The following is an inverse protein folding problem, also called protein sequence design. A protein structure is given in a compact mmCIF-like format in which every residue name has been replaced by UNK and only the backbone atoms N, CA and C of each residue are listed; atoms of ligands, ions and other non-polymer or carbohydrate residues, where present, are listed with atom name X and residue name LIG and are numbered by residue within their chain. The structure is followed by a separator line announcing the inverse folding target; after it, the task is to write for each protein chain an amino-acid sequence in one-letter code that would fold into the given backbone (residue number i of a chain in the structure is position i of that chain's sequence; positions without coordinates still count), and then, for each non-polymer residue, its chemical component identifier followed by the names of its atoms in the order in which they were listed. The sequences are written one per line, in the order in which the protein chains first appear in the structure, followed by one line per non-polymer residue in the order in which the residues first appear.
data_IF_385070306082
#
_entry.id   IF_385070306082
#
_cell.length_a   1.000
_cell.length_b   1.000
_cell.length_c   1.000
_cell.angle_alpha   90.00
_cell.angle_beta   90.00
_cell.angle_gamma   90.00
#
_symmetry.space_group_name_H-M   'P 1'
#
loop_
_entity.id
_entity.type
_entity.pdbx_description
1 polymer ?
#
# COMPACT_ATOMS: atom_id res chain seq x y z
N UNK A 1 46.55 5.21 -20.49
CA UNK A 1 46.70 3.79 -21.68
C UNK A 1 46.39 2.76 -21.12
N UNK A 2 45.73 1.83 -21.33
CA UNK A 2 45.65 0.50 -21.44
C UNK A 2 44.20 0.28 -20.50
N UNK A 3 42.43 0.13 -21.03
CA UNK A 3 42.67 -1.37 -21.54
C UNK A 3 41.75 -1.58 -20.26
N UNK A 4 40.07 -1.25 -20.31
CA UNK A 4 38.96 -2.27 -20.87
C UNK A 4 39.42 -3.99 -20.97
N UNK A 5 38.36 -4.10 -19.80
CA UNK A 5 37.66 -5.36 -20.41
C UNK A 5 35.79 -5.40 -19.69
N UNK A 6 35.08 -5.70 -21.33
CA UNK A 6 33.92 -5.65 -20.67
C UNK A 6 33.26 -7.34 -21.04
N UNK A 7 32.26 -7.74 -19.90
CA UNK A 7 32.08 -9.14 -20.25
C UNK A 7 30.82 -8.87 -19.96
N UNK A 8 30.23 -8.93 -21.86
CA UNK A 8 28.41 -9.53 -21.79
C UNK A 8 28.38 -10.60 -20.77
N UNK A 9 27.12 -10.79 -20.51
CA UNK A 9 26.38 -11.95 -19.94
C UNK A 9 25.16 -11.89 -21.00
N UNK A 10 25.49 -12.83 -22.21
CA UNK A 10 24.33 -13.10 -22.78
C UNK A 10 23.46 -14.54 -22.33
N UNK A 11 22.55 -14.12 -21.71
CA UNK A 11 21.69 -15.39 -21.31
C UNK A 11 20.62 -15.39 -22.39
N UNK A 12 20.74 -16.64 -23.16
CA UNK A 12 19.86 -17.12 -24.08
C UNK A 12 19.07 -18.59 -23.38
N UNK A 13 17.47 -18.21 -23.46
CA UNK A 13 16.78 -19.18 -23.14
C UNK A 13 15.27 -18.66 -23.07
N UNK A 14 14.79 -18.68 -24.56
CA UNK A 14 13.29 -18.83 -24.72
C UNK A 14 12.82 -20.14 -25.63
N UNK A 15 12.10 -20.44 -24.40
CA UNK A 15 11.37 -22.17 -25.25
C UNK A 15 10.37 -22.18 -26.45
N UNK A 16 10.14 -23.25 -26.75
CA UNK A 16 9.75 -23.79 -28.11
C UNK A 16 7.87 -23.67 -27.50
N UNK A 17 7.01 -23.17 -27.67
CA UNK A 17 5.68 -23.35 -27.96
C UNK A 17 5.54 -23.77 -29.25
N UNK A 18 5.32 -24.77 -29.59
CA UNK A 18 4.03 -25.51 -30.45
C UNK A 18 2.35 -25.68 -29.96
N UNK A 19 1.59 -25.69 -30.92
CA UNK A 19 0.13 -25.62 -30.91
C UNK A 19 -0.38 -27.57 -30.67
N UNK A 20 -1.40 -27.27 -30.34
CA UNK A 20 -2.54 -28.53 -30.58
C UNK A 20 -3.60 -28.73 -30.19
N UNK A 21 -4.25 -27.84 -30.85
CA UNK A 21 -5.72 -28.10 -31.06
C UNK A 21 -6.73 -29.26 -30.56
N UNK A 22 -7.97 -29.02 -30.29
CA UNK A 22 -9.36 -29.19 -30.57
C UNK A 22 -9.92 -30.51 -29.26
N UNK A 23 -11.05 -30.28 -29.33
CA UNK A 23 -12.30 -30.08 -28.63
C UNK A 23 -13.03 -31.82 -28.80
N UNK A 24 -14.05 -32.09 -28.43
CA UNK A 24 -14.45 -33.84 -28.03
C UNK A 24 -15.89 -34.17 -28.85
N UNK A 25 -16.02 -35.24 -29.06
CA UNK A 25 -16.97 -36.47 -29.34
C UNK A 25 -16.49 -37.57 -28.81
N UNK A 26 -17.95 -38.40 -28.19
CA UNK A 26 -19.37 -38.60 -28.37
C UNK A 26 -20.16 -39.50 -26.92
N UNK A 27 -21.00 -39.33 -27.15
CA UNK A 27 -22.48 -39.82 -27.30
C UNK A 27 -23.13 -40.93 -27.09
N UNK A 28 -24.16 -41.64 -26.22
CA UNK A 28 -24.62 -42.55 -26.07
C UNK A 28 -24.89 -42.88 -24.49
N UNK A 29 -26.16 -43.42 -24.29
CA UNK A 29 -27.42 -43.83 -24.57
C UNK A 29 -28.58 -43.97 -23.34
N UNK A 30 -29.88 -43.62 -23.10
CA UNK A 30 -30.53 -44.11 -22.58
C UNK A 30 -31.87 -45.15 -23.35
N UNK A 31 -32.41 -45.78 -22.75
CA UNK A 31 -33.85 -45.87 -22.31
C UNK A 31 -34.43 -46.81 -21.02
N UNK A 32 -34.67 -46.09 -20.01
CA UNK A 32 -36.27 -46.39 -19.55
C UNK A 32 -36.73 -48.02 -19.86
N UNK A 33 -37.46 -48.08 -18.50
CA UNK A 33 -38.41 -49.09 -18.13
C UNK A 33 -39.03 -48.71 -16.56
N UNK A 34 -40.13 -47.95 -15.86
CA UNK A 34 -41.50 -48.14 -16.18
C UNK A 34 -42.09 -49.08 -14.95
N UNK A 35 -42.91 -48.99 -14.25
CA UNK A 35 -43.76 -49.31 -13.10
C UNK A 35 -44.25 -50.67 -12.62
N UNK A 36 -44.92 -51.07 -11.75
CA UNK A 36 -45.18 -50.77 -10.79
C UNK A 36 -46.26 -51.57 -9.47
N UNK A 37 -46.27 -51.48 -8.36
CA UNK A 37 -47.42 -52.27 -7.70
C UNK A 37 -47.05 -53.28 -6.38
N UNK A 38 -47.33 -52.24 -5.08
CA UNK A 38 -48.26 -52.86 -4.10
C UNK A 38 -48.57 -54.27 -3.59
N UNK A 39 -49.32 -54.65 -2.37
CA UNK A 39 -48.57 -54.62 -1.13
C UNK A 39 -48.78 -56.14 -0.39
N UNK A 40 -47.58 -56.37 0.54
CA UNK A 40 -48.22 -57.03 1.99
C UNK A 40 -48.03 -56.82 3.37
N UNK A 41 -48.92 -56.84 4.07
CA UNK A 41 -48.92 -56.19 5.69
C UNK A 41 -48.04 -57.20 6.37
N UNK A 42 -47.09 -56.86 7.54
CA UNK A 42 -46.50 -57.36 8.69
C UNK A 42 -46.55 -56.80 9.81
N UNK A 43 -46.82 -57.42 10.85
CA UNK A 43 -47.01 -56.20 12.35
C UNK A 43 -45.92 -57.01 13.08
N UNK A 44 -45.36 -55.74 13.43
CA UNK A 44 -44.30 -55.86 14.67
C UNK A 44 -43.82 -54.80 15.18
N UNK A 45 -44.44 -55.01 16.56
CA UNK A 45 -44.10 -53.98 18.10
C UNK A 45 -43.52 -53.30 18.10
N UNK A 46 -43.66 -51.88 19.11
CA UNK A 46 -43.31 -50.63 19.31
C UNK A 46 -41.73 -51.20 20.40
N UNK A 47 -40.58 -50.76 19.45
CA UNK A 47 -39.64 -50.53 20.65
C UNK A 47 -39.62 -49.58 21.30
N UNK A 48 -39.17 -49.44 22.95
CA UNK A 48 -39.54 -47.70 23.16
C UNK A 48 -38.09 -46.94 22.54
N UNK A 49 -38.53 -45.60 22.28
CA UNK A 49 -37.82 -44.81 21.91
C UNK A 49 -36.69 -44.35 22.52
N UNK A 50 -35.75 -44.31 22.26
CA UNK A 50 -34.76 -43.77 23.29
C UNK A 50 -35.06 -42.19 23.05
N UNK A 51 -34.72 -41.94 23.92
CA UNK A 51 -34.91 -40.34 24.76
C UNK A 51 -33.98 -39.50 23.91
N UNK A 52 -33.99 -38.47 23.09
CA UNK A 52 -32.97 -37.76 22.47
C UNK A 52 -31.85 -37.24 23.42
N UNK A 53 -30.57 -37.79 23.33
CA UNK A 53 -29.74 -36.56 24.31
C UNK A 53 -29.48 -35.23 23.96
N UNK A 54 -29.88 -34.24 24.82
CA UNK A 54 -29.85 -32.96 24.86
C UNK A 54 -28.30 -32.71 24.26
N UNK A 55 -28.79 -31.82 22.26
CA UNK A 55 -27.49 -31.49 22.12
C UNK A 55 -27.33 -30.07 22.53
N UNK A 56 -25.69 -30.35 23.00
CA UNK A 56 -24.99 -29.20 23.61
C UNK A 56 -25.29 -28.30 22.53
N UNK A 57 -25.83 -26.66 22.46
CA UNK A 57 -25.61 -26.01 21.23
C UNK A 57 -24.12 -25.11 21.92
N UNK A 58 -23.75 -25.56 20.81
CA UNK A 58 -22.20 -24.84 20.83
C UNK A 58 -22.37 -23.23 21.03
N UNK A 59 -21.53 -22.50 22.21
CA UNK A 59 -21.18 -21.84 23.10
C UNK A 59 -20.79 -20.64 21.56
N UNK A 60 -21.65 -19.79 21.35
CA UNK A 60 -20.32 -18.82 20.09
C UNK A 60 -19.18 -18.28 21.06
N UNK A 61 -18.28 -18.48 19.91
CA UNK A 61 -16.73 -17.90 19.78
C UNK A 61 -16.76 -16.41 20.37
N UNK A 62 -16.46 -15.92 21.26
CA UNK A 62 -16.46 -14.22 21.40
C UNK A 62 -16.05 -13.71 20.16
N UNK A 63 -17.22 -12.56 19.97
CA UNK A 63 -16.43 -11.40 18.91
C UNK A 63 -15.22 -11.17 19.36
N UNK A 64 -14.38 -11.42 18.69
CA UNK A 64 -13.07 -10.14 18.70
C UNK A 64 -13.62 -8.73 18.91
N UNK A 65 -13.14 -8.46 19.99
CA UNK A 65 -13.55 -6.78 20.10
C UNK A 65 -12.50 -5.58 19.33
N UNK A 66 -13.00 -4.57 18.34
CA UNK A 66 -12.48 -3.92 17.55
C UNK A 66 -10.68 -3.56 18.14
N UNK A 67 -9.94 -3.36 17.45
CA UNK A 67 -8.32 -3.46 17.59
C UNK A 67 -8.85 -1.95 17.96
N UNK A 68 -8.24 -0.81 19.02
CA UNK A 68 -7.98 0.39 18.81
C UNK A 68 -7.20 0.82 17.16
N UNK A 69 -7.86 1.83 16.77
CA UNK A 69 -7.00 2.70 15.67
C UNK A 69 -5.75 2.95 15.90
N UNK A 70 -4.85 2.61 15.17
CA UNK A 70 -3.42 3.39 14.93
C UNK A 70 -3.89 4.76 15.46
N UNK A 71 -2.78 5.62 16.20
CA UNK A 71 -2.72 7.08 16.73
C UNK A 71 -1.39 7.37 15.73
N UNK A 72 -1.03 7.05 14.69
CA UNK A 72 0.55 7.39 14.46
C UNK A 72 0.20 7.17 13.09
N UNK A 73 1.62 7.85 12.46
CA UNK A 73 1.07 8.29 11.08
C UNK A 73 2.66 7.86 11.00
N UNK A 74 3.32 7.11 9.48
CA UNK A 74 4.71 7.21 9.14
C UNK A 74 4.96 8.09 8.34
N UNK A 75 6.32 8.51 8.66
CA UNK A 75 6.73 10.16 8.34
C UNK A 75 8.60 9.48 7.98
N UNK A 76 8.54 9.49 6.35
CA UNK A 76 10.15 8.94 6.15
C UNK A 76 10.88 10.32 5.38
N UNK A 77 11.52 10.40 6.03
CA UNK A 77 12.74 11.46 5.59
C UNK A 77 13.92 10.27 4.80
N UNK A 78 14.51 11.19 3.92
CA UNK A 78 16.25 11.12 3.54
C UNK A 78 16.97 10.67 4.84
N UNK A 79 17.67 10.01 4.74
CA UNK A 79 18.76 9.80 5.47
C UNK A 79 19.88 11.12 5.85
N UNK A 80 20.19 11.75 4.45
CA UNK A 80 20.78 12.44 4.16
C UNK A 80 20.02 13.44 3.54
N UNK A 81 20.39 14.63 3.52
CA UNK A 81 19.43 15.83 2.70
C UNK A 81 17.71 15.99 2.45
N UNK A 82 17.53 15.66 3.83
CA UNK A 82 15.87 15.63 3.54
C UNK A 82 15.55 17.28 4.03
N UNK A 83 14.78 17.88 4.01
CA UNK A 83 13.91 19.43 3.98
C UNK A 83 13.65 19.60 5.36
N UNK A 84 14.79 20.39 6.16
CA UNK A 84 13.53 20.42 7.70
C UNK A 84 12.33 21.26 7.56
N UNK A 85 12.45 22.04 6.89
CA UNK A 85 10.93 22.75 6.85
C UNK A 85 9.71 22.03 6.54
N UNK A 86 10.35 21.11 5.61
CA UNK A 86 9.19 20.11 5.28
C UNK A 86 8.26 19.18 6.13
N UNK A 87 9.45 18.61 6.88
CA UNK A 87 9.33 17.70 7.65
C UNK A 87 8.86 17.87 8.71
N UNK A 88 8.76 19.67 9.63
CA UNK A 88 8.42 20.24 10.37
C UNK A 88 6.85 20.43 10.19
N UNK A 89 6.53 20.99 8.93
CA UNK A 89 5.11 21.09 8.09
C UNK A 89 3.93 20.00 8.29
N UNK A 90 4.98 18.43 8.24
CA UNK A 90 4.30 17.63 8.66
C UNK A 90 4.02 17.10 10.26
N UNK A 91 4.78 17.38 10.75
CA UNK A 91 4.92 16.57 12.40
C UNK A 91 4.46 17.77 12.64
N UNK A 92 4.37 19.33 12.67
CA UNK A 92 3.55 19.98 13.91
C UNK A 92 2.03 20.32 13.38
N UNK A 93 1.74 20.00 12.36
CA UNK A 93 0.73 19.65 12.17
C UNK A 93 0.02 18.37 12.56
N UNK A 94 0.64 16.72 12.70
CA UNK A 94 0.17 15.79 13.02
C UNK A 94 0.24 16.03 14.69
N UNK A 95 0.80 17.00 15.72
CA UNK A 95 0.96 16.66 16.59
C UNK A 95 0.12 17.68 17.02
N UNK A 96 -0.63 18.61 16.67
CA UNK A 96 -1.61 20.02 17.17
C UNK A 96 -2.72 19.06 16.79
N UNK A 97 -3.02 18.35 15.97
CA UNK A 97 -3.95 17.10 15.55
C UNK A 97 -4.21 16.08 16.25
N UNK A 98 -2.89 15.70 17.28
CA UNK A 98 -3.27 14.90 18.11
C UNK A 98 -2.53 13.34 17.30
N UNK A 99 -2.09 13.28 16.55
CA UNK A 99 -1.55 12.27 15.65
C UNK A 99 0.08 11.91 16.10
N UNK A 100 0.42 10.87 16.46
CA UNK A 100 1.90 10.72 16.76
C UNK A 100 2.62 10.49 15.04
N UNK A 101 4.27 11.64 14.58
CA UNK A 101 4.61 10.77 13.62
C UNK A 101 5.61 10.06 14.17
N UNK A 102 6.12 9.04 12.95
CA UNK A 102 6.82 7.86 13.37
C UNK A 102 7.96 8.10 12.18
N UNK A 103 8.81 8.79 12.99
CA UNK A 103 9.86 9.37 11.79
C UNK A 103 10.59 7.51 11.20
N UNK A 104 10.63 7.39 9.68
CA UNK A 104 11.49 6.61 9.28
C UNK A 104 12.48 6.90 8.09
N UNK A 105 13.47 6.03 7.73
CA UNK A 105 14.47 6.54 6.75
C UNK A 105 15.24 4.69 6.71
N UNK A 106 16.12 4.94 5.19
CA UNK A 106 16.88 3.70 4.94
C UNK A 106 17.14 3.01 6.16
N UNK A 107 17.61 3.76 7.20
CA UNK A 107 18.83 3.08 8.69
C UNK A 107 18.09 4.26 9.84
N UNK A 108 18.46 3.69 10.75
CA UNK A 108 18.28 4.03 11.98
C UNK A 108 19.20 5.32 12.58
N UNK A 109 19.39 5.86 13.31
CA UNK A 109 20.14 7.14 13.71
C UNK A 109 20.04 8.19 13.33
N UNK A 110 20.74 9.53 13.34
CA UNK A 110 20.38 10.70 13.12
C UNK A 110 20.82 10.82 11.77
N UNK A 111 19.33 11.40 10.83
CA UNK A 111 19.46 11.58 9.87
C UNK A 111 19.75 13.01 9.51
N UNK A 112 20.27 13.46 8.99
CA UNK A 112 21.03 15.12 8.64
C UNK A 112 19.79 16.05 7.59
N UNK A 113 19.63 17.33 7.72
CA UNK A 113 18.74 17.82 6.64
C UNK A 113 19.55 18.49 5.99
N UNK A 114 19.11 19.36 4.62
CA UNK A 114 19.54 20.10 3.59
C UNK A 114 20.10 21.41 4.14
N UNK A 115 19.60 21.89 5.65
CA UNK A 115 19.79 22.81 6.11
C UNK A 115 21.18 22.92 7.54
N UNK A 116 21.57 20.95 7.44
CA UNK A 116 22.60 20.89 8.87
C UNK A 116 21.43 20.67 9.85
N UNK A 117 20.05 20.82 9.79
CA UNK A 117 19.25 19.85 10.78
C UNK A 117 19.49 18.36 10.78
N UNK A 118 18.75 18.01 12.22
CA UNK A 118 19.35 16.78 12.25
C UNK A 118 17.91 16.03 12.85
N UNK A 119 17.40 15.08 12.84
CA UNK A 119 15.96 14.15 13.26
C UNK A 119 16.71 13.04 13.70
N UNK A 120 16.44 12.51 14.97
CA UNK A 120 16.05 10.97 15.05
C UNK A 120 15.45 9.93 14.40
N UNK A 121 16.39 8.80 13.37
CA UNK A 121 14.94 8.27 12.98
C UNK A 121 14.86 6.93 13.85
N UNK A 122 13.24 6.59 14.61
CA UNK A 122 12.66 6.15 15.41
C UNK A 122 12.70 4.48 15.01
N UNK A 123 12.96 4.21 13.26
CA UNK A 123 12.57 2.98 12.74
C UNK A 123 13.07 2.89 11.50
N UNK A 124 13.66 1.79 10.96
CA UNK A 124 14.55 1.20 9.78
C UNK A 124 13.19 1.06 8.77
N UNK A 125 13.05 1.69 7.45
CA UNK A 125 11.74 0.95 6.61
C UNK A 125 11.78 -0.21 6.73
N UNK A 126 12.72 -1.22 6.43
CA UNK A 126 12.79 -2.55 6.05
C UNK A 126 12.38 -3.36 7.88
N UNK A 127 11.67 -2.31 8.48
CA UNK A 127 11.51 -2.88 9.74
C UNK A 127 10.30 -2.48 10.07
N UNK A 128 9.57 -1.88 9.54
CA UNK A 128 8.09 -1.37 9.43
C UNK A 128 7.74 -2.84 8.95
N UNK A 129 6.20 -2.81 9.98
CA UNK A 129 5.47 -3.87 9.92
C UNK A 129 3.91 -3.15 9.74
N UNK A 130 3.49 -2.36 10.25
CA UNK A 130 2.28 -1.46 10.24
C UNK A 130 2.92 -0.17 10.10
N UNK A 131 2.16 0.55 8.89
CA UNK A 131 2.38 2.20 8.70
C UNK A 131 1.47 3.14 9.37
N UNK A 132 0.24 2.34 9.93
CA UNK A 132 -0.54 3.12 11.00
C UNK A 132 -1.76 3.87 10.30
N UNK A 133 -1.94 5.05 10.31
CA UNK A 133 -3.14 5.84 9.33
C UNK A 133 -2.34 5.99 7.64
N UNK A 134 -1.25 5.76 7.68
CA UNK A 134 -0.27 5.74 6.47
C UNK A 134 0.92 6.27 6.16
N UNK A 135 1.35 6.87 4.97
CA UNK A 135 2.50 7.19 4.93
C UNK A 135 2.84 8.93 4.16
N UNK A 136 3.71 9.42 4.96
CA UNK A 136 3.92 10.74 4.05
C UNK A 136 5.64 10.45 3.74
N UNK A 137 5.72 11.24 2.61
CA UNK A 137 7.48 11.61 2.40
C UNK A 137 7.56 12.78 1.76
N UNK A 138 8.45 13.08 3.26
CA UNK A 138 9.23 14.61 3.37
C UNK A 138 9.79 14.82 2.25
N UNK A 139 9.75 15.71 1.45
CA UNK A 139 11.12 16.18 0.28
C UNK A 139 12.60 16.39 0.63
N UNK A 140 13.44 17.02 0.13
CA UNK A 140 14.46 17.27 -0.03
C UNK A 140 15.23 16.63 -1.06
N UNK A 141 16.76 17.00 -1.61
CA UNK A 141 17.71 16.24 -2.89
C UNK A 141 17.58 14.90 -2.23
N UNK A 142 18.00 14.15 -0.93
CA UNK A 142 17.74 13.18 -0.91
C UNK A 142 17.22 12.41 -1.59
N UNK A 143 15.91 12.49 -1.23
CA UNK A 143 14.76 11.61 -1.78
C UNK A 143 14.56 10.80 -3.07
N UNK A 144 15.52 12.11 -3.78
CA UNK A 144 15.03 11.73 -5.86
C UNK A 144 16.61 10.49 -5.51
N UNK A 145 17.41 10.66 -4.65
CA UNK A 145 18.28 9.25 -4.92
C UNK A 145 17.74 7.60 -4.31
N UNK A 146 16.28 7.94 -3.72
CA UNK A 146 16.36 6.56 -3.62
C UNK A 146 14.14 6.38 -4.38
N UNK A 147 13.91 7.30 -4.82
CA UNK A 147 13.04 7.32 -5.76
C UNK A 147 12.41 5.62 -6.26
N UNK A 148 13.13 4.87 -6.67
CA UNK A 148 13.45 3.40 -6.87
C UNK A 148 13.78 2.49 -6.04
N UNK A 149 13.78 2.97 -4.22
CA UNK A 149 14.03 2.05 -3.39
C UNK A 149 12.77 0.95 -2.59
N UNK A 150 12.63 -0.52 -3.25
CA UNK A 150 11.87 -1.19 -3.49
C UNK A 150 11.12 -0.97 -2.26
N UNK A 151 12.02 -1.27 -1.16
CA UNK A 151 10.85 -1.27 0.52
C UNK A 151 10.12 -0.23 0.57
N UNK A 152 10.54 0.97 0.22
CA UNK A 152 9.61 2.27 0.16
C UNK A 152 8.77 2.43 -0.97
N UNK A 153 8.92 1.82 -2.02
CA UNK A 153 7.52 1.43 -2.96
C UNK A 153 6.90 0.39 -2.58
N UNK A 154 6.71 -0.72 -2.13
CA UNK A 154 6.33 -1.96 -1.25
C UNK A 154 5.19 -1.12 0.02
N UNK A 155 6.21 -0.02 0.66
CA UNK A 155 4.92 0.46 1.94
C UNK A 155 4.26 1.80 1.12
N UNK A 156 4.98 1.87 0.38
CA UNK A 156 3.34 3.18 -0.42
C UNK A 156 2.39 2.49 -1.17
N UNK A 157 3.32 1.09 -1.70
CA UNK A 157 1.69 0.58 -2.47
C UNK A 157 0.80 -0.38 -1.20
N UNK A 158 0.94 -0.48 -0.69
CA UNK A 158 0.21 -1.81 0.36
C UNK A 158 -0.08 -0.48 1.32
N UNK A 159 0.54 0.77 1.70
CA UNK A 159 -1.00 1.57 2.55
C UNK A 159 -1.65 2.40 1.85
N UNK A 160 -1.71 2.68 0.50
CA UNK A 160 -2.42 2.76 -1.08
C UNK A 160 -3.64 1.62 -0.90
N UNK A 161 -3.24 0.38 -1.16
CA UNK A 161 -4.30 -0.88 -0.95
C UNK A 161 -4.85 -1.14 -0.50
N UNK A 162 -4.72 -0.80 1.30
CA UNK A 162 -5.62 -0.53 2.53
C UNK A 162 -6.54 0.72 2.20
N UNK A 163 -6.04 1.62 1.24
CA UNK A 163 -6.91 3.01 1.37
C UNK A 163 -6.88 4.11 2.60
N UNK A 164 -5.37 3.54 3.27
CA UNK A 164 -4.86 4.76 4.06
C UNK A 164 -4.33 5.51 3.24
N UNK A 165 -3.65 6.53 4.06
CA UNK A 165 -2.98 7.88 3.79
C UNK A 165 -1.60 7.45 2.90
N UNK A 166 -1.31 8.03 1.57
CA UNK A 166 -0.37 8.55 0.96
C UNK A 166 0.11 9.42 0.50
N UNK A 167 0.95 9.97 0.96
CA UNK A 167 1.43 11.48 0.60
C UNK A 167 2.96 11.67 0.37
N UNK A 168 2.84 13.11 -0.23
CA UNK A 168 4.32 13.68 -0.49
C UNK A 168 4.66 14.97 -0.77
N UNK A 169 5.52 15.36 -0.46
CA UNK A 169 5.78 16.76 -0.43
C UNK A 169 7.39 17.03 -1.42
N UNK A 170 6.98 18.22 -2.07
CA UNK A 170 8.02 18.49 -2.67
C UNK A 170 8.72 17.22 -4.06
N UNK A 171 9.86 16.64 -3.52
CA UNK A 171 10.25 15.73 -4.56
C UNK A 171 9.69 14.30 -4.17
N UNK A 172 9.07 14.28 -2.75
CA UNK A 172 8.97 13.33 -2.23
C UNK A 172 7.18 12.47 -3.09
N UNK A 173 6.57 12.96 -4.04
CA UNK A 173 6.00 12.87 -4.91
C UNK A 173 5.91 11.81 -5.90
N UNK A 174 7.43 11.98 -6.61
CA UNK A 174 8.33 11.18 -7.07
C UNK A 174 8.32 9.56 -6.71
N UNK A 175 8.37 9.19 -5.63
CA UNK A 175 8.15 7.63 -5.03
C UNK A 175 6.52 7.59 -5.08
N UNK A 176 5.48 8.20 -5.11
CA UNK A 176 4.11 7.88 -5.25
C UNK A 176 4.16 7.62 -6.32
N UNK A 177 4.52 8.39 -7.11
CA UNK A 177 4.63 8.30 -8.70
C UNK A 177 5.05 6.83 -9.25
N UNK A 178 6.31 6.91 -8.78
CA UNK A 178 7.13 5.60 -8.99
C UNK A 178 6.33 4.20 -8.60
N UNK A 179 5.88 4.37 -7.38
CA UNK A 179 5.02 3.61 -6.69
C UNK A 179 3.60 3.30 -7.17
N UNK A 180 3.10 3.79 -8.37
CA UNK A 180 2.03 3.79 -9.69
C UNK A 180 0.77 4.33 -8.96
N UNK A 181 0.70 4.78 -7.17
CA UNK A 181 -0.59 5.13 -6.65
C UNK A 181 -1.20 6.46 -7.29
N UNK A 182 -0.72 7.29 -7.83
CA UNK A 182 -0.65 8.37 -8.59
C UNK A 182 -1.59 8.79 -10.50
N UNK A 183 -1.48 7.23 -10.53
CA UNK A 183 -2.35 7.32 -11.94
C UNK A 183 -3.36 7.39 -12.14
N UNK A 184 -3.78 8.15 -13.30
CA UNK A 184 -5.08 9.24 -13.22
C UNK A 184 -5.27 9.58 -12.01
N UNK A 185 -4.79 10.33 -11.55
CA UNK A 185 -4.92 11.55 -10.44
C UNK A 185 -4.36 12.17 -10.74
N UNK A 186 -5.23 13.75 -9.83
CA UNK A 186 -4.31 14.87 -9.67
C UNK A 186 -3.14 15.08 -8.90
N UNK A 187 -2.05 15.28 -8.99
CA UNK A 187 -1.11 15.59 -8.35
C UNK A 187 -0.56 16.93 -8.27
N UNK A 188 0.08 17.54 -7.12
CA UNK A 188 1.36 18.44 -7.06
C UNK A 188 2.68 18.40 -7.09
N UNK A 189 3.74 18.76 -7.36
CA UNK A 189 5.12 18.14 -6.94
C UNK A 189 6.41 19.99 -6.77
N UNK A 190 7.36 19.57 -6.89
CA UNK A 190 7.78 20.58 -7.24
C UNK A 190 8.44 20.68 -8.47
N UNK A 191 8.63 21.67 -8.73
CA UNK A 191 9.20 22.48 -10.26
C UNK A 191 10.58 22.01 -10.64
N UNK A 192 11.37 20.52 -10.57
CA UNK A 192 12.44 20.98 -10.99
C UNK A 192 12.60 19.81 -11.66
N UNK A 193 13.74 19.69 -12.63
CA UNK A 193 14.04 18.74 -14.05
C UNK A 193 13.60 17.23 -13.83
N UNK A 194 14.47 16.92 -12.61
CA UNK A 194 14.28 15.26 -12.47
C UNK A 194 12.34 14.79 -11.85
N UNK A 195 12.14 15.87 -10.86
CA UNK A 195 10.71 15.37 -10.71
C UNK A 195 9.85 15.84 -11.82
N UNK A 196 9.82 16.27 -12.40
CA UNK A 196 9.00 17.13 -13.76
C UNK A 196 9.27 15.46 -14.87
N UNK A 197 10.34 15.33 -14.91
CA UNK A 197 10.53 13.81 -15.65
C UNK A 197 9.58 12.77 -15.09
N UNK A 198 10.00 12.10 -13.91
CA UNK A 198 9.53 11.47 -13.05
C UNK A 198 7.59 11.97 -12.93
N UNK A 199 7.31 12.50 -12.69
CA UNK A 199 6.11 13.10 -12.65
C UNK A 199 4.87 12.37 -13.96
N UNK A 200 5.99 13.35 -15.20
CA UNK A 200 5.45 13.15 -16.62
C UNK A 200 4.71 11.70 -16.49
N UNK A 201 6.00 11.04 -16.45
CA UNK A 201 6.13 9.18 -16.71
C UNK A 201 4.74 8.39 -15.63
N UNK A 202 4.89 8.89 -14.74
CA UNK A 202 3.83 8.72 -13.51
C UNK A 202 2.32 8.20 -13.72
N UNK A 203 2.09 9.39 -14.80
CA UNK A 203 0.48 8.94 -15.56
C UNK A 203 -0.84 9.71 -14.19
N UNK A 204 0.00 10.59 -13.96
CA UNK A 204 -1.06 11.94 -13.27
C UNK A 204 -0.62 13.05 -14.40
N UNK A 205 -2.11 14.06 -13.37
CA UNK A 205 -2.37 15.05 -13.83
C UNK A 205 -2.00 16.29 -13.07
N UNK A 206 -0.78 17.26 -13.59
CA UNK A 206 -0.50 18.76 -12.93
C UNK A 206 -1.70 19.41 -12.24
N UNK A 207 -2.19 19.46 -10.84
CA UNK A 207 -2.95 20.38 -10.84
C UNK A 207 -2.96 21.57 -10.98
N UNK A 208 -1.25 22.13 -10.93
CA UNK A 208 -1.21 23.47 -10.73
C UNK A 208 -1.20 24.06 -9.20
N UNK A 209 -1.60 23.49 -8.67
CA UNK A 209 -1.99 23.96 -7.00
C UNK A 209 -0.69 23.85 -6.17
N UNK A 210 -0.91 24.42 -4.89
CA UNK A 210 0.26 24.36 -3.59
C UNK A 210 0.32 22.72 -2.69
N UNK A 211 -0.75 22.17 -3.28
CA UNK A 211 -2.01 21.38 -2.15
C UNK A 211 -2.64 21.10 -3.12
N UNK A 212 -2.44 19.23 -3.50
CA UNK A 212 -3.83 18.74 -3.99
C UNK A 212 -4.00 17.36 -3.16
N UNK A 213 -5.02 17.02 -3.06
CA UNK A 213 -5.86 16.12 -2.85
C UNK A 213 -7.10 15.42 -3.65
N UNK A 214 -6.16 14.05 -3.96
CA UNK A 214 -7.22 12.96 -4.77
C UNK A 214 -7.33 11.83 -3.83
N UNK A 215 -8.67 11.83 -3.17
CA UNK A 215 -8.92 10.52 -3.00
C UNK A 215 -7.66 10.79 -1.50
N UNK A 216 -7.53 8.95 -0.97
CA UNK A 216 -6.58 9.22 0.20
C UNK A 216 -5.05 9.70 0.05
N UNK A 217 -4.24 9.77 -1.70
CA UNK A 217 -3.24 11.06 -1.86
C UNK A 217 -3.43 12.48 -1.72
N UNK A 218 -2.29 12.76 -0.76
CA UNK A 218 -2.05 14.13 -0.60
C UNK A 218 -0.68 14.56 -1.30
N UNK A 219 -0.69 15.56 -2.18
CA UNK A 219 0.91 16.11 -3.02
C UNK A 219 0.80 17.49 -2.56
N UNK A 220 1.72 17.96 -2.45
CA UNK A 220 2.61 19.39 -2.09
C UNK A 220 3.58 19.45 -3.03
N UNK A 221 3.76 20.67 -3.34
CA UNK A 221 4.77 21.78 -4.68
C UNK A 221 5.87 21.73 -4.22
N UNK A 222 6.21 22.14 -3.14
CA UNK A 222 7.56 22.34 -2.30
C UNK A 222 7.24 23.24 -1.04
N UNK A 223 8.90 23.64 -0.17
CA UNK A 223 8.67 24.03 0.76
C UNK A 223 7.64 25.34 1.15
N UNK A 224 7.31 26.21 0.46
CA UNK A 224 6.51 27.01 0.74
C UNK A 224 4.93 26.67 1.15
N UNK A 225 4.78 25.37 0.37
CA UNK A 225 3.05 24.75 0.71
C UNK A 225 3.48 24.33 1.79
N UNK A 226 4.62 23.91 2.81
CA UNK A 226 4.70 22.85 3.80
C UNK A 226 3.98 23.32 5.17
N UNK A 227 3.12 23.81 5.62
CA UNK A 227 2.24 23.97 6.46
C UNK A 227 0.65 23.93 6.08
N UNK A 228 0.69 23.97 4.43
CA UNK A 228 -0.98 23.39 3.82
C UNK A 228 -1.04 22.37 4.04
N UNK A 229 0.08 21.83 3.65
CA UNK A 229 0.53 20.53 3.18
C UNK A 229 0.44 19.32 4.05
N UNK A 230 0.72 19.99 5.54
CA UNK A 230 0.46 19.53 6.68
C UNK A 230 -0.99 19.14 7.63
N UNK A 231 -1.63 20.47 6.73
CA UNK A 231 -2.92 20.72 7.09
C UNK A 231 -3.55 19.96 6.21
N UNK A 232 -3.93 19.30 4.98
CA UNK A 232 -4.19 19.00 3.87
C UNK A 232 -3.87 17.47 4.53
N UNK A 233 -2.72 16.66 5.12
CA UNK A 233 -2.84 15.41 5.55
C UNK A 233 -3.50 15.39 6.54
N UNK A 234 -3.65 16.14 7.84
CA UNK A 234 -4.64 15.76 8.68
C UNK A 234 -6.51 16.19 7.90
N UNK A 235 -6.55 16.65 7.19
CA UNK A 235 -7.78 16.69 6.86
C UNK A 235 -8.09 15.40 6.40
N UNK A 236 -7.02 14.79 5.60
CA UNK A 236 -7.82 13.63 4.96
C UNK A 236 -7.79 12.34 5.90
N UNK A 237 -7.04 12.08 7.57
CA UNK A 237 -6.58 11.62 8.47
C UNK A 237 -8.09 11.64 9.00
N UNK A 238 -8.71 12.70 9.49
CA UNK A 238 -9.68 12.96 10.05
C UNK A 238 -10.95 12.47 8.96
N UNK A 239 -10.75 11.94 8.00
CA UNK A 239 -12.25 11.54 7.11
C UNK A 239 -12.15 10.25 7.04
N UNK A 240 -11.16 9.55 7.57
CA UNK A 240 -11.15 7.82 7.16
C UNK A 240 -12.18 7.18 8.72
#
# INVERSE_FOLDING_TARGET
MKKLIFLLFVSLCIAASAACSVEPSSSGKDPVIDTSATPASESVSPTPTAAPTPTTTPTPSPTPSPTPMPDWVTVFVAFTNYHEGELAGITDALDEAGYRAVITSTQTGTAKGMGGGRVEIDIAIDEIEDVGLGIVIAGGTGVVDIWNDEVLLELVRGANEQGLLVAGICAGPGVLGNAGVLVGKSASWYNGPNTNAAMSEAGCENSGQAVTIDGNAVTGNGPSAAKEFGAAVVEVLDSM
#
